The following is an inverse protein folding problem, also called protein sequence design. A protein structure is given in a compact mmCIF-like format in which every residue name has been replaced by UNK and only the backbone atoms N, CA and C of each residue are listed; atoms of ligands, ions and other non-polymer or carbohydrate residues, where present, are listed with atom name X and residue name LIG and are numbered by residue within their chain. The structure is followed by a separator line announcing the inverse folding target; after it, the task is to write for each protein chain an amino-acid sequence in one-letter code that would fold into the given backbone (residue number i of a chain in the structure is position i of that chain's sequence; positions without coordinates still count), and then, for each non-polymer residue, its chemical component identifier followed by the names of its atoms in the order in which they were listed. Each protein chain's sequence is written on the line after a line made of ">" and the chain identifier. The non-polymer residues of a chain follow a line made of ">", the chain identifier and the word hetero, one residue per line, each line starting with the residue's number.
data_IF_929831249012
#
_entry.id   IF_929831249012
#
_cell.length_a   1.000
_cell.length_b   1.000
_cell.length_c   1.000
_cell.angle_alpha   90.00
_cell.angle_beta   90.00
_cell.angle_gamma   90.00
#
_symmetry.space_group_name_H-M   'P 1'
#
loop_
_entity.id
_entity.type
_entity.pdbx_description
1 polymer ?
#
# COMPACT_ATOMS: atom_id res chain seq x y z
N UNK A 1 11.48 -14.50 -5.88
CA UNK A 1 11.99 -13.91 -4.51
C UNK A 1 10.89 -13.37 -4.20
N UNK A 2 10.55 -13.37 -2.84
CA UNK A 2 9.38 -12.59 -1.85
C UNK A 2 9.30 -11.36 -1.60
N UNK A 3 8.30 -10.82 -2.39
CA UNK A 3 8.22 -9.27 -2.39
C UNK A 3 6.99 -9.16 -0.93
N UNK A 4 7.19 -8.30 -0.20
CA UNK A 4 5.82 -7.39 0.49
C UNK A 4 4.92 -6.33 -0.22
N UNK A 5 3.21 -6.36 -1.05
CA UNK A 5 3.17 -5.39 -1.37
C UNK A 5 2.09 -5.04 -0.42
N UNK A 6 2.32 -3.47 -0.10
CA UNK A 6 1.26 -3.30 1.07
C UNK A 6 0.43 -1.97 0.13
N UNK A 7 -0.94 -2.23 0.13
CA UNK A 7 -1.52 -1.20 -1.01
C UNK A 7 -2.61 -0.73 0.40
N UNK A 8 -2.15 0.65 0.08
CA UNK A 8 -3.07 1.97 1.04
C UNK A 8 -3.03 2.45 -0.56
N UNK A 9 -3.56 3.80 -0.20
CA UNK A 9 -3.70 4.98 -1.06
C UNK A 9 -3.20 4.89 -2.42
N UNK A 10 -2.10 4.46 -2.07
CA UNK A 10 -0.77 3.89 -3.28
C UNK A 10 -0.15 3.01 -2.49
N UNK A 11 0.78 1.99 -3.66
CA UNK A 11 1.43 0.63 -3.60
C UNK A 11 2.68 0.88 -3.45
N UNK A 12 2.81 0.28 -2.30
CA UNK A 12 4.28 0.13 -1.64
C UNK A 12 4.81 -1.36 -2.01
N UNK A 13 5.93 -1.55 -2.85
CA UNK A 13 6.48 -2.46 -2.60
C UNK A 13 8.02 -3.07 -2.09
N UNK A 14 8.43 -3.46 -0.87
CA UNK A 14 9.27 -4.00 -0.21
C UNK A 14 9.84 -5.47 -0.75
N UNK A 15 11.16 -4.89 -1.83
CA UNK A 15 11.85 -6.49 -2.07
C UNK A 15 12.71 -7.15 -0.99
N UNK A 16 12.97 -8.94 -0.81
CA UNK A 16 13.36 -9.51 -0.20
C UNK A 16 14.74 -8.85 0.30
N UNK A 17 15.32 -8.59 -0.70
CA UNK A 17 16.54 -7.92 -0.52
C UNK A 17 16.46 -6.18 0.53
N UNK A 18 16.14 -6.01 0.27
CA UNK A 18 15.42 -4.71 0.98
C UNK A 18 15.17 -4.61 2.66
N UNK A 19 14.39 -5.70 2.38
CA UNK A 19 13.67 -5.86 4.00
C UNK A 19 15.13 -6.79 4.83
N UNK A 20 15.43 -7.88 3.92
CA UNK A 20 16.83 -8.28 4.49
C UNK A 20 18.17 -7.30 4.68
N UNK A 21 18.32 -6.50 3.99
CA UNK A 21 19.14 -5.19 4.56
C UNK A 21 18.69 -3.97 5.53
N UNK A 22 17.04 -4.23 5.63
CA UNK A 22 16.47 -3.90 6.94
C UNK A 22 16.90 -4.36 8.21
N UNK A 23 16.35 -5.47 7.82
CA UNK A 23 16.54 -6.50 8.98
C UNK A 23 18.09 -6.58 9.80
N UNK A 24 19.33 -6.45 8.82
CA UNK A 24 20.78 -6.60 9.24
C UNK A 24 20.73 -5.56 9.74
N UNK A 25 20.14 -4.36 9.52
CA UNK A 25 20.75 -3.15 10.37
C UNK A 25 20.25 -3.33 12.22
N UNK A 26 19.23 -4.05 12.45
CA UNK A 26 18.51 -4.11 13.52
C UNK A 26 19.53 -5.47 14.16
N UNK A 27 20.81 -5.17 14.26
CA UNK A 27 20.98 -6.77 14.78
C UNK A 27 20.68 -7.88 15.32
N UNK A 28 19.32 -8.19 14.94
CA UNK A 28 18.90 -9.37 15.29
C UNK A 28 19.11 -10.75 15.30
N UNK A 29 18.95 -11.65 16.46
CA UNK A 29 20.03 -12.76 16.61
C UNK A 29 18.97 -13.65 15.70
N UNK A 30 18.03 -13.52 15.08
CA UNK A 30 16.88 -14.58 14.26
C UNK A 30 17.25 -14.13 12.61
N UNK A 31 17.83 -15.33 12.43
CA UNK A 31 18.11 -15.62 10.64
C UNK A 31 17.06 -15.08 9.51
N UNK A 32 16.98 -13.81 9.25
CA UNK A 32 15.78 -13.55 8.36
C UNK A 32 15.24 -14.63 7.31
N UNK A 33 16.19 -15.80 7.03
CA UNK A 33 15.44 -16.78 6.39
C UNK A 33 14.41 -17.90 6.90
N UNK A 34 14.59 -17.85 8.46
CA UNK A 34 13.64 -18.18 9.20
C UNK A 34 12.51 -17.32 9.81
N UNK A 35 12.11 -16.04 9.47
CA UNK A 35 10.87 -15.11 9.24
C UNK A 35 9.96 -15.94 9.15
N UNK A 36 8.49 -16.26 9.95
CA UNK A 36 7.08 -16.44 9.68
C UNK A 36 6.39 -15.12 8.72
N UNK A 37 5.72 -15.71 7.80
CA UNK A 37 4.99 -14.63 7.27
C UNK A 37 4.32 -13.37 7.57
N UNK A 38 3.74 -13.85 9.15
CA UNK A 38 3.67 -12.52 9.73
C UNK A 38 4.91 -11.57 10.36
N UNK A 39 5.58 -12.21 10.92
CA UNK A 39 7.39 -11.44 10.80
C UNK A 39 7.29 -10.59 9.53
N UNK A 40 7.44 -11.45 8.85
CA UNK A 40 7.80 -10.56 7.91
C UNK A 40 7.16 -9.54 7.43
N UNK A 41 5.78 -9.65 7.49
CA UNK A 41 4.50 -8.51 6.67
C UNK A 41 4.88 -7.29 7.69
N UNK A 42 5.65 -7.72 9.27
CA UNK A 42 5.46 -6.47 10.27
C UNK A 42 6.84 -5.93 10.15
N UNK A 43 8.11 -6.72 9.63
CA UNK A 43 8.70 -5.77 9.15
C UNK A 43 8.87 -4.94 8.43
N UNK A 44 7.80 -5.03 7.08
CA UNK A 44 7.56 -4.41 6.16
C UNK A 44 6.72 -3.27 6.55
N UNK A 45 6.31 -3.20 7.43
CA UNK A 45 5.01 -2.35 8.14
C UNK A 45 6.17 -1.38 8.92
N UNK A 46 6.97 -2.10 9.69
CA UNK A 46 8.02 -1.55 10.48
C UNK A 46 9.03 -0.68 9.75
N UNK A 47 9.40 -0.94 8.40
CA UNK A 47 9.66 -0.24 7.35
C UNK A 47 9.52 0.86 7.04
N UNK A 48 7.91 0.55 6.44
CA UNK A 48 7.21 1.40 6.25
C UNK A 48 7.14 3.00 7.10
N UNK A 49 6.98 2.47 8.54
CA UNK A 49 6.99 3.86 9.46
C UNK A 49 8.32 4.45 9.75
N UNK A 50 9.32 3.56 9.67
CA UNK A 50 10.55 4.22 9.78
C UNK A 50 11.45 5.00 8.96
N UNK A 51 10.38 5.01 7.25
CA UNK A 51 11.08 5.59 6.00
C UNK A 51 10.63 7.06 5.90
N UNK A 52 11.50 7.66 5.83
CA UNK A 52 11.20 9.12 5.42
C UNK A 52 10.36 9.57 3.63
N UNK A 53 10.10 10.86 3.77
CA UNK A 53 9.27 10.64 2.24
C UNK A 53 10.11 10.32 1.16
N UNK A 54 11.19 10.79 1.06
CA UNK A 54 11.87 10.80 -0.36
C UNK A 54 12.41 9.00 -0.46
N UNK A 55 12.39 8.40 1.22
CA UNK A 55 12.79 6.99 1.01
C UNK A 55 11.84 6.37 0.44
N UNK A 56 10.34 6.59 1.16
CA UNK A 56 8.94 5.66 0.69
C UNK A 56 8.69 6.06 -0.78
N UNK A 57 8.74 7.57 -1.99
CA UNK A 57 9.11 6.91 -3.08
C UNK A 57 9.98 5.94 -3.96
N UNK A 58 10.94 5.67 -3.26
CA UNK A 58 11.75 3.96 -4.04
C UNK A 58 10.73 3.17 -3.91
N UNK A 59 9.63 2.89 -3.10
CA UNK A 59 8.71 1.61 -2.90
C UNK A 59 7.51 1.49 -4.03
N UNK A 60 6.98 3.06 -4.29
CA UNK A 60 6.03 2.97 -5.17
C UNK A 60 6.16 2.82 -6.53
N UNK A 61 4.90 1.69 -6.90
CA UNK A 61 4.87 1.84 -8.43
C UNK A 61 4.70 3.24 -9.50
N UNK A 62 5.26 3.13 -10.49
CA UNK A 62 5.28 4.20 -11.42
C UNK A 62 6.25 5.35 -10.84
N UNK A 63 6.83 6.04 -9.41
CA UNK A 63 7.82 6.87 -9.06
C UNK A 63 9.31 5.47 -9.04
N UNK A 64 10.26 6.45 -10.46
CA UNK A 64 11.65 5.41 -10.72
C UNK A 64 11.73 4.32 -11.33
N UNK A 65 11.93 3.49 -10.00
CA UNK A 65 12.63 2.02 -11.21
C UNK A 65 11.63 0.99 -10.74
N UNK A 66 10.29 1.08 -10.01
CA UNK A 66 9.83 -0.20 -9.92
C UNK A 66 8.87 0.07 -11.12
N UNK A 67 8.54 -1.26 -11.31
CA UNK A 67 7.47 -1.96 -11.76
C UNK A 67 6.27 -2.99 -11.78
N UNK A 68 5.11 -2.96 -12.43
CA UNK A 68 3.89 -3.60 -11.81
C UNK A 68 4.26 -5.03 -11.56
N UNK A 69 5.28 -5.64 -12.48
CA UNK A 69 6.01 -6.72 -12.61
C UNK A 69 6.48 -6.94 -11.06
N UNK A 70 6.78 -6.07 -10.31
CA UNK A 70 7.33 -6.46 -8.76
C UNK A 70 6.25 -7.08 -7.79
N UNK A 71 5.22 -6.57 -8.42
CA UNK A 71 3.63 -6.87 -7.65
C UNK A 71 3.15 -7.96 -7.91
N UNK A 72 3.33 -8.49 -9.15
CA UNK A 72 2.92 -9.99 -10.10
C UNK A 72 3.29 -11.35 -9.79
N UNK A 73 2.79 -11.88 -9.10
CA UNK A 73 3.25 -13.29 -8.66
C UNK A 73 2.14 -13.85 -8.01
N UNK A 74 2.94 -15.20 -7.37
CA UNK A 74 1.84 -15.92 -6.79
C UNK A 74 1.89 -15.46 -5.20
N UNK A 75 1.10 -15.25 -4.32
CA UNK A 75 0.34 -14.77 -3.44
C UNK A 75 0.37 -15.98 -2.23
N UNK A 76 1.48 -15.63 -1.36
CA UNK A 76 1.95 -16.85 -0.45
C UNK A 76 1.13 -16.24 0.97
N UNK A 77 0.84 -15.48 1.16
CA UNK A 77 -0.28 -15.13 2.12
C UNK A 77 -0.42 -13.60 1.81
N UNK A 78 -1.97 -13.43 2.55
CA UNK A 78 -2.33 -12.08 3.16
C UNK A 78 -2.96 -11.54 4.62
N UNK A 79 -2.86 -10.57 4.53
CA UNK A 79 -3.47 -9.88 5.53
C UNK A 79 -4.12 -8.51 5.40
N UNK A 80 -5.73 -9.22 5.61
CA UNK A 80 -6.67 -7.76 5.32
C UNK A 80 -7.43 -7.34 6.35
N UNK A 81 -6.82 -7.58 7.72
CA UNK A 81 -7.54 -7.38 9.06
C UNK A 81 -7.52 -5.70 9.62
N UNK A 82 -7.12 -5.13 8.55
CA UNK A 82 -7.25 -3.63 8.84
C UNK A 82 -8.03 -2.78 7.58
N UNK A 83 -8.95 -1.73 8.00
CA UNK A 83 -9.47 -1.21 6.98
C UNK A 83 -8.80 -0.24 6.19
N UNK A 84 -7.77 0.42 6.10
CA UNK A 84 -6.92 1.04 5.25
C UNK A 84 -5.52 0.48 4.88
N UNK A 85 -4.90 -0.66 5.12
CA UNK A 85 -4.01 -1.54 4.80
C UNK A 85 -4.27 -2.90 4.27
N UNK A 86 -4.35 -3.11 3.35
CA UNK A 86 -3.72 -4.45 2.48
C UNK A 86 -2.82 -4.77 2.37
N UNK A 87 -2.01 -6.59 2.95
CA UNK A 87 -0.69 -6.32 2.73
C UNK A 87 -0.89 -7.94 2.09
N UNK A 88 0.13 -8.01 1.00
CA UNK A 88 0.34 -9.49 0.66
C UNK A 88 1.64 -9.72 0.74
N UNK A 89 2.43 -10.92 0.88
CA UNK A 89 3.80 -11.80 0.54
C UNK A 89 3.40 -12.68 -0.81
N UNK A 90 4.01 -12.26 -1.74
CA UNK A 90 4.19 -12.30 -3.24
C UNK A 90 5.64 -12.99 -3.76
N UNK A 91 5.37 -14.06 -4.56
CA UNK A 91 6.39 -14.71 -5.19
C UNK A 91 6.26 -14.41 -6.38
N UNK A 92 7.65 -13.54 -6.77
CA UNK A 92 7.37 -12.81 -8.41
C UNK A 92 8.26 -13.79 -9.28
N UNK A 93 8.74 -15.04 -8.88
CA UNK A 93 9.15 -16.02 -9.16
C UNK A 93 8.29 -16.83 -10.28
N UNK A 94 7.38 -16.91 -9.35
CA UNK A 94 6.14 -17.71 -10.08
C UNK A 94 5.09 -16.75 -10.84
N UNK A 95 5.52 -16.82 -12.38
CA UNK A 95 4.25 -15.43 -13.53
C UNK A 95 2.75 -16.31 -13.27
N UNK A 96 2.04 -15.54 -12.77
CA UNK A 96 0.68 -15.65 -12.75
C UNK A 96 0.11 -13.67 -12.93
N UNK A 97 -1.34 -14.37 -13.26
CA UNK A 97 -2.15 -13.13 -13.62
C UNK A 97 -1.99 -12.14 -12.22
N UNK A 98 -2.38 -10.78 -12.50
CA UNK A 98 -1.83 -9.70 -11.23
C UNK A 98 -3.85 -10.54 -10.20
N UNK A 99 -3.23 -10.36 -9.31
CA UNK A 99 -3.86 -10.87 -8.15
C UNK A 99 -5.16 -9.34 -8.64
N UNK A 100 -6.49 -9.48 -7.74
CA UNK A 100 -7.74 -8.64 -8.84
C UNK A 100 -7.13 -8.01 -7.42
N UNK A 101 -6.96 -6.60 -8.00
CA UNK A 101 -6.60 -5.41 -7.39
C UNK A 101 -7.60 -4.85 -6.42
N UNK A 102 -7.54 -5.46 -4.68
CA UNK A 102 -8.16 -4.96 -3.99
C UNK A 102 -8.00 -3.62 -3.62
N UNK A 103 -7.96 -2.60 -4.70
CA UNK A 103 -8.16 -1.27 -3.78
C UNK A 103 -9.14 -1.62 -2.48
N UNK A 104 -9.26 -0.99 -1.91
CA UNK A 104 -9.38 -1.09 -0.30
C UNK A 104 -10.90 -0.26 -0.93
N UNK A 105 -12.03 -1.34 -0.51
CA UNK A 105 -13.27 -1.04 -1.45
C UNK A 105 -13.95 0.01 -0.17
N UNK A 106 -13.06 0.80 0.38
CA UNK A 106 -13.73 1.82 1.46
C UNK A 106 -13.02 3.24 1.78
N UNK A 107 -12.62 3.55 0.25
CA UNK A 107 -11.91 5.09 -0.29
C UNK A 107 -13.11 5.30 -1.13
N UNK A 108 -13.62 5.81 -0.70
CA UNK A 108 -14.30 7.11 -1.87
C UNK A 108 -14.06 8.10 -2.67
N UNK A 109 -13.33 8.01 -3.84
CA UNK A 109 -12.78 8.77 -4.26
C UNK A 109 -13.94 10.26 -4.87
N UNK A 110 -13.91 11.53 -4.27
CA UNK A 110 -14.89 12.71 -4.33
C UNK A 110 -13.74 13.35 -5.28
N UNK A 111 -14.34 13.87 -6.76
CA UNK A 111 -13.74 14.53 -7.81
C UNK A 111 -14.83 16.11 -7.51
N UNK A 112 -14.18 17.24 -7.57
CA UNK A 112 -14.74 18.17 -6.69
C UNK A 112 -14.98 18.73 -8.21
N UNK A 113 -16.25 19.52 -7.76
CA UNK A 113 -16.91 19.83 -9.71
C UNK A 113 -16.30 21.23 -9.98
N UNK A 114 -15.55 22.36 -8.53
CA UNK A 114 -15.13 23.93 -8.97
C UNK A 114 -13.62 22.97 -9.36
N UNK A 115 -12.85 22.70 -9.00
CA UNK A 115 -11.77 22.32 -8.86
C UNK A 115 -10.86 21.57 -9.69
N UNK A 116 -11.72 20.52 -10.08
CA UNK A 116 -11.35 19.04 -10.51
C UNK A 116 -10.17 18.07 -10.13
N UNK A 117 -10.05 19.00 -8.05
CA UNK A 117 -9.31 18.22 -7.63
C UNK A 117 -9.97 16.66 -7.06
N UNK A 118 -9.02 15.78 -7.13
CA UNK A 118 -10.05 14.68 -6.86
C UNK A 118 -9.06 14.40 -4.91
N UNK A 119 -9.88 13.84 -3.73
CA UNK A 119 -10.02 13.74 -2.48
C UNK A 119 -10.68 12.20 -2.43
N UNK A 120 -10.05 11.86 -1.24
CA UNK A 120 -10.02 10.33 -0.74
C UNK A 120 -11.01 10.37 0.61
N UNK A 121 -12.17 9.85 0.72
CA UNK A 121 -12.58 9.95 1.94
C UNK A 121 -12.80 8.12 2.38
N UNK A 122 -11.96 8.44 3.85
CA UNK A 122 -11.89 6.58 4.65
C UNK A 122 -13.43 7.06 5.28
N UNK A 123 -14.27 6.31 5.16
CA UNK A 123 -15.89 6.25 5.52
C UNK A 123 -16.68 7.38 5.05
N UNK A 124 -16.74 7.14 3.85
CA UNK A 124 -18.48 7.94 3.37
C UNK A 124 -19.10 7.25 4.07
N UNK A 125 -19.72 8.03 5.10
CA UNK A 125 -21.35 7.51 6.04
C UNK A 125 -22.57 7.85 4.33
N UNK A 126 -22.80 6.68 4.27
CA UNK A 126 -23.89 6.77 3.11
C UNK A 126 -24.96 8.07 3.30
N UNK A 127 -25.02 8.71 4.13
CA UNK A 127 -25.97 9.63 4.26
C UNK A 127 -25.39 11.26 4.37
N UNK A 128 -24.53 11.18 4.15
CA UNK A 128 -23.36 12.52 3.92
C UNK A 128 -22.65 12.80 2.38
N UNK A 129 -23.67 13.85 2.18
CA UNK A 129 -23.16 14.24 0.68
C UNK A 129 -22.88 16.22 0.62
N UNK A 130 -22.67 16.13 1.55
CA UNK A 130 -22.20 17.69 2.18
C UNK A 130 -20.26 17.80 2.21
N UNK A 131 -19.58 18.08 1.03
CA UNK A 131 -18.34 18.49 1.04
C UNK A 131 -17.88 19.26 1.38
N UNK A 132 -16.40 19.69 1.41
CA UNK A 132 -15.85 20.76 1.22
C UNK A 132 -14.11 20.38 0.84
N UNK A 133 -14.04 20.95 -0.40
CA UNK A 133 -12.97 20.43 -1.05
C UNK A 133 -11.96 21.65 -0.36
N UNK A 134 -10.58 20.11 0.04
CA UNK A 134 -9.62 20.83 0.44
C UNK A 134 -9.08 21.56 -0.03
N UNK A 135 -8.62 21.47 -1.07
CA UNK A 135 -7.79 22.04 -2.71
C UNK A 135 -8.15 24.08 -2.30
N UNK A 136 -10.02 24.43 -2.93
CA UNK A 136 -10.83 25.66 -3.16
C UNK A 136 -11.56 25.50 -2.02
N UNK A 137 -11.63 24.82 -1.12
CA UNK A 137 -12.75 25.63 -0.22
C UNK A 137 -14.05 25.45 -0.60
N UNK A 138 -14.46 25.61 -1.63
CA UNK A 138 -15.75 25.22 -1.73
C UNK A 138 -16.52 24.01 -1.23
N UNK A 139 -17.94 24.48 -0.99
CA UNK A 139 -18.75 23.76 -0.54
C UNK A 139 -19.45 23.06 -1.40
N UNK A 140 -19.75 21.43 -1.68
CA UNK A 140 -20.42 20.96 -2.70
C UNK A 140 -21.18 19.52 -2.03
N UNK A 141 -21.92 19.25 -3.05
CA UNK A 141 -23.08 18.42 -2.86
C UNK A 141 -22.85 16.87 -3.76
N UNK A 142 -22.73 15.67 -3.33
CA UNK A 142 -22.39 14.54 -4.43
C UNK A 142 -23.93 13.89 -4.13
N UNK A 143 -24.69 13.15 -5.16
CA UNK A 143 -25.96 12.18 -4.47
C UNK A 143 -24.66 11.03 -4.83
N UNK A 144 -25.01 10.04 -4.09
CA UNK A 144 -23.94 9.14 -3.96
C UNK A 144 -25.38 7.79 -4.65
#
# INVERSE_FOLDING_TARGET
>A
MKNVVIHKIVTFIFTEEQLKAYWDKQKSHIPFASLTNEQYMELAEDMLNHSSHSQLEQHLIDKGWRTEEEANGLVLAEDESREDIHIEIVDTSVPTEPTKKLFIDRMTEIQCPHCSFSFYLRNAHPTRSDWTCPACGNAFHTSV
#
